data_IF_141728780721
#
_entry.id   IF_141728780721
#
_cell.length_a   1.000
_cell.length_b   1.000
_cell.length_c   1.000
_cell.angle_alpha   90.00
_cell.angle_beta   90.00
_cell.angle_gamma   90.00
#
_symmetry.space_group_name_H-M   'P 1'
#
loop_
_entity.id
_entity.type
_entity.pdbx_description
1 polymer ?
#
# COMPACT_ATOMS: atom_id res chain seq x y z
N UNK A 1 26.89 39.47 -20.03
CA UNK A 1 26.90 38.20 -21.14
C UNK A 1 27.21 37.35 -20.37
N UNK A 2 26.05 36.37 -19.59
CA UNK A 2 26.41 35.07 -18.57
C UNK A 2 26.43 34.26 -19.79
N UNK A 3 27.90 33.45 -19.76
CA UNK A 3 27.57 32.34 -20.43
C UNK A 3 26.94 31.33 -19.81
N UNK A 4 25.72 30.77 -20.79
CA UNK A 4 24.84 29.52 -19.94
C UNK A 4 26.01 28.58 -20.44
N UNK A 5 25.65 27.26 -19.55
CA UNK A 5 27.21 26.68 -19.61
C UNK A 5 25.79 25.56 -20.68
N UNK A 6 26.56 25.27 -21.56
CA UNK A 6 25.90 23.84 -22.49
C UNK A 6 25.24 23.10 -21.44
N UNK A 7 25.78 22.57 -20.43
CA UNK A 7 25.09 21.76 -19.55
C UNK A 7 23.50 22.11 -18.87
N UNK A 8 23.09 23.31 -18.29
CA UNK A 8 22.31 23.95 -18.69
C UNK A 8 20.95 24.02 -19.27
N UNK A 9 21.44 24.12 -20.17
CA UNK A 9 20.58 23.67 -21.68
C UNK A 9 19.87 22.08 -22.03
N UNK A 10 20.77 21.13 -21.53
CA UNK A 10 20.52 19.97 -21.38
C UNK A 10 19.64 19.62 -20.27
N UNK A 11 19.57 20.52 -19.09
CA UNK A 11 19.61 19.69 -18.07
C UNK A 11 17.64 20.33 -17.98
N UNK A 12 17.23 21.87 -18.87
CA UNK A 12 16.34 22.36 -18.86
C UNK A 12 15.46 21.10 -19.87
N UNK A 13 15.97 21.17 -21.27
CA UNK A 13 15.38 20.04 -22.12
C UNK A 13 14.91 18.64 -22.05
N UNK A 14 15.77 18.47 -20.91
CA UNK A 14 16.08 16.77 -20.19
C UNK A 14 14.21 16.93 -18.77
N UNK A 15 14.68 17.53 -18.58
CA UNK A 15 13.60 18.66 -17.57
C UNK A 15 12.13 18.60 -18.33
N UNK A 16 12.17 19.41 -19.17
CA UNK A 16 10.62 19.59 -19.90
C UNK A 16 10.43 18.33 -20.62
N UNK A 17 10.93 17.20 -21.17
CA UNK A 17 11.26 16.10 -21.91
C UNK A 17 10.38 14.96 -20.42
N UNK A 18 11.03 15.20 -19.69
CA UNK A 18 9.64 14.48 -18.63
C UNK A 18 8.79 14.85 -17.88
N UNK A 19 8.32 16.12 -17.70
CA UNK A 19 7.05 17.23 -17.79
C UNK A 19 6.45 16.35 -18.76
N UNK A 20 6.73 16.88 -20.00
CA UNK A 20 5.48 16.23 -20.97
C UNK A 20 5.40 15.18 -21.14
N UNK A 21 6.13 13.81 -20.21
CA UNK A 21 5.58 12.40 -20.71
C UNK A 21 4.78 12.44 -19.63
N UNK A 22 5.28 12.84 -18.38
CA UNK A 22 3.99 12.64 -17.15
C UNK A 22 3.03 13.25 -17.39
N UNK A 23 2.88 14.73 -18.48
CA UNK A 23 1.43 15.14 -18.71
C UNK A 23 0.83 14.52 -19.94
N UNK A 24 1.53 13.68 -21.01
CA UNK A 24 0.36 12.74 -21.67
C UNK A 24 0.35 11.46 -20.64
N UNK A 25 1.21 10.60 -19.91
CA UNK A 25 0.57 9.76 -19.00
C UNK A 25 -0.85 10.27 -17.78
N UNK A 26 -1.02 11.52 -17.28
CA UNK A 26 -1.42 11.80 -16.31
C UNK A 26 -2.56 13.30 -16.82
N UNK A 27 -2.89 13.12 -17.86
CA UNK A 27 -3.74 14.10 -18.25
C UNK A 27 -4.70 14.31 -17.17
N UNK A 28 -4.69 16.38 -16.48
CA UNK A 28 -4.93 16.75 -15.99
C UNK A 28 -4.39 16.32 -14.73
N UNK A 29 -3.73 16.22 -14.31
CA UNK A 29 -2.70 16.31 -12.88
C UNK A 29 -1.76 17.36 -12.66
N UNK A 30 -2.74 18.61 -11.65
CA UNK A 30 -1.94 19.25 -11.11
C UNK A 30 -0.58 19.27 -10.79
N UNK A 31 -0.27 18.44 -10.14
CA UNK A 31 1.26 17.72 -9.24
C UNK A 31 2.06 17.41 -10.23
N UNK A 32 2.04 17.12 -11.56
CA UNK A 32 3.30 16.48 -12.30
C UNK A 32 4.70 17.44 -12.02
N UNK A 33 4.41 18.31 -12.20
CA UNK A 33 5.85 19.59 -11.83
C UNK A 33 6.46 18.73 -10.31
N UNK A 34 5.68 18.52 -9.45
CA UNK A 34 6.58 18.20 -8.11
C UNK A 34 6.93 16.48 -8.00
N UNK A 35 6.17 15.95 -9.28
CA UNK A 35 7.06 14.80 -9.28
C UNK A 35 7.95 14.70 -10.64
N UNK A 36 8.17 15.33 -11.57
CA UNK A 36 9.24 15.71 -12.41
C UNK A 36 10.26 15.86 -11.63
N UNK A 37 10.38 17.01 -10.89
CA UNK A 37 10.99 17.53 -9.87
C UNK A 37 11.91 16.75 -8.58
N UNK A 38 10.67 15.42 -8.35
CA UNK A 38 11.28 14.95 -7.55
C UNK A 38 11.89 13.70 -7.61
N UNK A 39 11.61 13.45 -9.37
CA UNK A 39 12.40 12.68 -10.13
C UNK A 39 13.96 12.71 -10.88
N UNK A 40 14.05 14.35 -10.74
CA UNK A 40 15.37 15.00 -10.77
C UNK A 40 15.57 15.16 -10.10
N UNK A 41 15.74 15.75 -8.98
CA UNK A 41 16.30 15.71 -7.59
C UNK A 41 16.58 14.24 -7.36
N UNK A 42 16.24 13.30 -7.28
CA UNK A 42 16.51 11.56 -7.10
C UNK A 42 17.51 11.38 -8.12
N UNK A 43 17.68 11.88 -9.50
CA UNK A 43 18.84 11.69 -10.51
C UNK A 43 19.81 12.38 -9.88
N UNK A 44 19.98 13.70 -9.67
CA UNK A 44 20.76 14.56 -8.96
C UNK A 44 21.71 14.33 -7.45
N UNK A 45 21.22 13.92 -6.81
CA UNK A 45 21.45 13.45 -5.36
C UNK A 45 22.04 11.80 -5.36
N UNK A 46 21.81 11.23 -6.39
CA UNK A 46 22.35 9.81 -6.88
C UNK A 46 23.52 9.52 -7.78
N UNK A 47 23.67 10.81 -8.64
CA UNK A 47 24.75 10.79 -9.40
C UNK A 47 24.50 10.29 -10.97
N UNK A 48 23.12 9.96 -10.93
CA UNK A 48 22.26 9.62 -12.35
C UNK A 48 22.17 10.60 -12.99
N UNK A 49 22.19 10.24 -14.18
CA UNK A 49 22.26 10.84 -15.63
C UNK A 49 20.75 10.44 -16.07
N UNK A 50 19.56 11.79 -16.02
CA UNK A 50 18.87 11.28 -16.09
C UNK A 50 17.84 11.58 -17.67
N UNK A 51 18.94 11.94 -18.68
CA UNK A 51 18.81 12.05 -19.76
C UNK A 51 19.20 10.27 -20.17
N UNK A 52 20.41 9.81 -20.13
CA UNK A 52 20.15 8.11 -19.92
C UNK A 52 19.10 7.34 -19.45
N UNK A 53 18.74 7.81 -17.95
CA UNK A 53 17.77 7.23 -17.64
C UNK A 53 16.73 7.22 -18.20
N UNK A 54 16.18 8.37 -18.79
CA UNK A 54 14.90 8.64 -20.08
C UNK A 54 14.76 7.67 -20.97
N UNK A 55 16.19 7.43 -21.66
CA UNK A 55 16.31 6.48 -22.63
C UNK A 55 16.13 5.27 -22.71
N UNK A 56 16.95 4.58 -21.39
CA UNK A 56 16.18 3.64 -20.78
C UNK A 56 15.21 2.80 -20.66
N UNK A 57 14.32 4.11 -20.20
CA UNK A 57 12.99 4.10 -19.78
C UNK A 57 11.95 3.64 -21.36
N UNK A 58 12.55 4.32 -22.12
CA UNK A 58 11.81 4.41 -23.10
C UNK A 58 12.30 3.52 -24.21
N UNK A 59 13.46 2.85 -23.78
CA UNK A 59 13.91 1.52 -25.01
C UNK A 59 13.12 0.24 -24.16
N UNK A 60 12.59 0.44 -22.55
CA UNK A 60 12.16 -0.74 -22.15
C UNK A 60 13.40 -1.26 -21.20
N UNK A 61 14.57 -0.87 -21.25
CA UNK A 61 15.53 -1.52 -20.36
C UNK A 61 16.15 -1.27 -19.13
N UNK A 62 15.12 0.09 -18.27
CA UNK A 62 15.34 0.55 -17.13
C UNK A 62 15.01 -0.87 -16.12
N UNK A 63 14.12 -1.35 -16.51
CA UNK A 63 12.96 -2.38 -15.64
C UNK A 63 12.25 -3.35 -16.45
N UNK A 64 12.28 -4.52 -15.95
CA UNK A 64 11.94 -5.72 -16.30
C UNK A 64 10.54 -5.60 -16.00
N UNK A 65 9.39 -5.30 -17.22
CA UNK A 65 8.08 -5.21 -16.69
C UNK A 65 7.44 -6.56 -16.47
N UNK A 66 7.43 -7.38 -17.86
CA UNK A 66 7.10 -8.62 -17.95
C UNK A 66 7.17 -9.39 -16.79
N UNK A 67 8.64 -9.59 -16.44
CA UNK A 67 8.76 -10.84 -15.54
C UNK A 67 8.42 -10.29 -13.99
N UNK A 68 8.55 -9.18 -13.72
CA UNK A 68 8.04 -8.16 -12.39
C UNK A 68 6.63 -8.76 -12.26
N UNK A 69 5.70 -8.55 -13.03
CA UNK A 69 4.20 -8.70 -13.15
C UNK A 69 3.88 -10.06 -13.05
N UNK A 70 4.81 -10.59 -13.51
CA UNK A 70 4.75 -12.48 -13.58
C UNK A 70 5.19 -13.09 -12.39
N UNK A 71 6.17 -12.53 -11.72
CA UNK A 71 6.83 -13.23 -10.30
C UNK A 71 5.43 -13.46 -9.58
N UNK A 72 5.36 -14.01 -8.67
CA UNK A 72 4.99 -14.36 -7.28
C UNK A 72 5.47 -13.66 -6.06
N UNK A 73 6.83 -14.07 -6.28
CA UNK A 73 7.76 -13.50 -5.23
C UNK A 73 9.34 -13.23 -5.48
N UNK A 74 9.54 -12.27 -5.24
CA UNK A 74 11.32 -11.82 -5.47
C UNK A 74 11.95 -10.48 -4.54
N UNK A 75 13.18 -9.66 -4.92
CA UNK A 75 13.14 -8.56 -4.51
C UNK A 75 13.21 -7.34 -5.94
N UNK A 76 12.17 -6.41 -5.77
CA UNK A 76 12.30 -5.48 -6.86
C UNK A 76 13.29 -4.93 -7.49
N UNK A 77 14.46 -4.58 -6.67
CA UNK A 77 15.78 -4.49 -7.37
C UNK A 77 16.21 -5.53 -8.57
N UNK A 78 16.33 -6.29 -8.23
CA UNK A 78 16.06 -7.84 -9.31
C UNK A 78 15.78 -7.05 -10.38
N UNK A 79 14.66 -6.71 -10.53
CA UNK A 79 14.15 -6.38 -11.98
C UNK A 79 14.20 -5.08 -12.37
N UNK A 80 15.04 -4.33 -12.07
CA UNK A 80 16.15 -2.87 -12.26
C UNK A 80 17.13 -3.13 -12.66
N UNK A 81 17.26 -2.08 -14.24
CA UNK A 81 18.94 -1.88 -14.39
C UNK A 81 20.04 -2.06 -13.04
N UNK A 82 21.21 -2.38 -12.78
CA UNK A 82 21.69 -2.47 -11.77
C UNK A 82 22.58 -0.59 -11.39
N UNK A 83 22.06 -0.41 -12.73
CA UNK A 83 22.77 1.62 -12.72
C UNK A 83 22.08 2.51 -12.56
N UNK A 84 20.68 1.76 -11.96
CA UNK A 84 19.67 2.37 -11.35
C UNK A 84 19.41 2.08 -9.79
N UNK A 85 20.03 0.97 -8.99
CA UNK A 85 19.83 0.57 -7.66
C UNK A 85 19.80 1.62 -6.79
N UNK A 86 20.65 2.38 -6.90
CA UNK A 86 21.39 3.40 -5.98
C UNK A 86 20.33 4.46 -5.98
N UNK A 87 19.54 4.80 -7.41
CA UNK A 87 18.55 6.18 -6.84
C UNK A 87 17.00 5.38 -6.57
N UNK A 88 17.40 4.00 -6.70
CA UNK A 88 15.94 3.08 -6.47
C UNK A 88 14.90 3.33 -5.45
N UNK A 89 15.41 3.77 -4.21
CA UNK A 89 14.67 3.96 -3.17
C UNK A 89 14.21 5.51 -2.99
N UNK A 90 15.04 6.59 -3.56
CA UNK A 90 14.62 7.91 -3.78
C UNK A 90 13.33 8.47 -5.15
N UNK A 91 13.61 7.59 -5.72
CA UNK A 91 12.43 6.84 -6.98
C UNK A 91 11.08 6.78 -6.06
N UNK A 92 11.18 5.83 -5.35
CA UNK A 92 9.72 4.72 -4.85
C UNK A 92 9.22 6.13 -3.66
N UNK A 93 10.09 6.36 -3.53
CA UNK A 93 10.16 7.70 -2.36
C UNK A 93 8.66 9.41 -3.06
N UNK A 94 9.03 9.05 -4.40
CA UNK A 94 8.35 9.98 -4.93
C UNK A 94 6.77 10.05 -5.23
N UNK A 95 6.06 10.77 -4.79
CA UNK A 95 4.85 10.64 -4.48
C UNK A 95 4.55 12.14 -5.22
N UNK A 96 3.51 11.24 -6.57
CA UNK A 96 2.55 12.62 -7.42
C UNK A 96 1.19 12.50 -6.49
N UNK A 97 0.89 13.99 -5.87
CA UNK A 97 -0.62 14.44 -5.34
C UNK A 97 -0.25 14.31 -4.22
N UNK A 98 -1.04 15.57 -3.72
CA UNK A 98 -0.81 16.70 -3.40
C UNK A 98 -1.77 16.97 -1.98
N UNK A 99 -1.58 18.05 -1.26
CA UNK A 99 -2.33 18.84 -0.47
C UNK A 99 -4.06 19.31 -0.52
N UNK A 100 -4.88 18.74 -0.40
CA UNK A 100 -5.97 19.18 -0.29
C UNK A 100 -7.91 18.12 -0.68
N UNK A 101 -7.33 16.66 -0.22
CA UNK A 101 -8.27 15.92 -1.36
C UNK A 101 -8.21 14.91 -1.99
N UNK A 102 -6.90 14.93 -2.90
CA UNK A 102 -6.81 14.43 -4.49
C UNK A 102 -6.49 13.42 -3.82
N UNK A 103 -6.85 11.93 -4.53
CA UNK A 103 -6.24 11.03 -4.60
C UNK A 103 -4.35 10.90 -4.92
N UNK A 104 -3.33 10.49 -4.04
CA UNK A 104 -2.65 10.76 -4.11
C UNK A 104 -2.09 9.64 -4.51
N UNK A 105 -1.04 9.06 -5.85
CA UNK A 105 -0.57 8.16 -6.41
C UNK A 105 0.59 7.90 -5.16
N UNK A 106 0.10 6.52 -5.10
CA UNK A 106 1.18 6.07 -3.72
C UNK A 106 2.56 5.60 -3.94
N UNK A 107 3.48 5.73 -2.75
CA UNK A 107 5.09 5.12 -3.00
C UNK A 107 4.86 3.87 -3.67
N UNK A 108 6.12 3.70 -4.67
CA UNK A 108 5.93 1.86 -5.35
C UNK A 108 5.02 2.68 -6.25
N UNK A 109 3.81 3.00 -6.36
CA UNK A 109 2.51 2.94 -7.61
C UNK A 109 3.49 3.47 -8.81
N UNK A 110 4.11 5.16 -8.29
CA UNK A 110 4.85 5.65 -9.12
C UNK A 110 6.10 5.23 -9.80
N UNK A 111 6.83 4.68 -8.78
CA UNK A 111 8.15 4.02 -9.24
C UNK A 111 7.79 2.49 -10.32
N UNK A 112 6.81 1.95 -10.16
CA UNK A 112 6.87 0.78 -11.49
C UNK A 112 6.15 1.41 -12.27
N UNK A 113 5.21 2.51 -12.66
CA UNK A 113 4.74 3.09 -13.51
C UNK A 113 5.41 3.67 -14.51
N UNK A 114 6.50 4.68 -13.87
CA UNK A 114 7.20 5.57 -14.90
C UNK A 114 8.67 4.67 -14.94
N UNK A 115 9.05 4.12 -14.72
CA UNK A 115 10.01 2.61 -14.63
C UNK A 115 9.59 1.67 -15.84
N UNK A 116 8.50 1.89 -15.86
CA UNK A 116 7.43 0.47 -17.05
C UNK A 116 7.49 1.22 -18.08
N UNK A 117 7.96 2.87 -18.05
CA UNK A 117 7.41 3.96 -19.34
C UNK A 117 5.72 4.07 -19.35
N UNK A 118 4.92 4.01 -18.19
CA UNK A 118 3.64 4.12 -18.36
C UNK A 118 2.72 3.08 -19.17
N UNK A 119 3.68 1.76 -19.59
CA UNK A 119 2.66 0.71 -19.26
C UNK A 119 1.92 -0.07 -18.65
N UNK A 120 2.66 0.03 -17.43
CA UNK A 120 1.82 0.16 -16.19
C UNK A 120 0.88 1.15 -15.91
N UNK A 121 -0.51 1.50 -15.96
CA UNK A 121 -0.59 3.08 -15.60
C UNK A 121 -1.46 2.98 -14.29
N UNK A 122 -1.67 4.13 -13.75
CA UNK A 122 -2.16 3.91 -12.25
C UNK A 122 -3.51 4.46 -12.32
N UNK A 123 -4.40 3.61 -11.38
CA UNK A 123 -5.76 3.94 -11.48
C UNK A 123 -6.03 4.57 -10.95
N UNK A 124 -7.29 6.02 -11.18
CA UNK A 124 -8.37 6.62 -10.57
C UNK A 124 -9.63 6.40 -10.26
N UNK A 125 -10.01 4.90 -10.50
CA UNK A 125 -11.40 4.43 -10.48
C UNK A 125 -11.92 3.56 -9.29
N UNK A 126 -11.10 3.41 -8.25
CA UNK A 126 -11.34 2.55 -7.26
C UNK A 126 -11.31 1.22 -7.63
N UNK A 127 -10.95 0.31 -8.88
CA UNK A 127 -10.18 -0.91 -8.99
C UNK A 127 -8.94 -0.56 -9.16
N UNK A 128 -8.09 -1.42 -8.28
CA UNK A 128 -6.80 -1.74 -7.80
C UNK A 128 -6.09 -0.19 -7.85
N UNK A 129 -4.71 -0.22 -7.78
CA UNK A 129 -3.51 0.61 -7.76
C UNK A 129 -3.20 0.71 -8.98
N UNK A 130 -2.75 -0.27 -9.70
CA UNK A 130 -2.26 -0.31 -10.80
C UNK A 130 -2.84 -1.40 -12.31
N UNK A 131 -3.05 -0.67 -13.23
CA UNK A 131 -3.50 -1.71 -14.39
C UNK A 131 -2.32 -2.02 -14.86
N UNK A 132 -1.99 -3.55 -15.10
CA UNK A 132 -0.97 -4.13 -16.46
C UNK A 132 -1.64 -5.14 -16.96
N UNK A 133 -1.86 -5.38 -18.29
CA UNK A 133 -1.68 -6.07 -19.53
C UNK A 133 -3.33 -7.32 -18.92
N UNK A 134 -4.66 -6.44 -19.12
CA UNK A 134 -5.76 -6.98 -18.60
C UNK A 134 -6.03 -6.66 -17.25
N UNK A 135 -5.14 -6.51 -16.17
CA UNK A 135 -5.68 -7.09 -14.85
C UNK A 135 -4.85 -5.81 -13.83
N UNK A 136 -5.49 -5.78 -13.21
CA UNK A 136 -5.95 -4.83 -12.08
C UNK A 136 -5.31 -5.46 -10.59
N UNK A 137 -3.68 -4.58 -9.83
CA UNK A 137 -3.24 -4.94 -9.29
C UNK A 137 -3.52 -3.80 -7.75
N UNK A 138 -4.13 -4.45 -6.50
CA UNK A 138 -3.70 -3.14 -5.42
C UNK A 138 -1.95 -3.82 -5.14
N UNK A 139 -1.47 -2.69 -4.94
CA UNK A 139 -0.26 -2.37 -4.25
C UNK A 139 0.01 -2.04 -2.57
N UNK A 140 0.59 -2.61 -1.89
CA UNK A 140 1.09 -2.23 -0.86
C UNK A 140 2.54 -2.03 -0.04
N UNK A 141 3.12 -0.71 -0.36
CA UNK A 141 4.26 -0.90 -0.26
C UNK A 141 4.83 -0.43 1.15
N UNK A 142 5.74 -0.86 1.91
CA UNK A 142 5.76 -0.22 3.25
C UNK A 142 4.97 0.12 4.60
N UNK A 143 4.42 -1.31 4.77
CA UNK A 143 3.83 -1.13 5.99
C UNK A 143 2.09 -0.58 5.13
N UNK A 144 2.06 -0.91 3.76
CA UNK A 144 0.63 -0.42 3.76
C UNK A 144 -0.23 -1.08 3.79
N UNK A 145 -1.33 0.08 4.33
CA UNK A 145 -2.67 -0.44 5.10
C UNK A 145 -3.63 -1.36 3.85
N UNK A 146 -4.70 -2.06 4.52
CA UNK A 146 -5.12 -2.58 3.88
C UNK A 146 -6.68 -2.99 4.94
N UNK A 147 -7.67 -2.08 4.69
CA UNK A 147 -8.90 -2.34 5.35
C UNK A 147 -9.74 -3.69 5.63
N UNK A 148 -10.13 -3.43 6.67
CA UNK A 148 -10.75 -4.80 7.08
C UNK A 148 -12.75 -4.95 6.74
N UNK A 149 -13.02 -3.68 6.70
CA UNK A 149 -14.48 -3.34 6.66
C UNK A 149 -15.04 -2.25 5.82
N UNK A 150 -15.93 -1.76 5.10
CA UNK A 150 -16.16 -0.39 4.85
C UNK A 150 -17.13 0.82 5.67
N UNK A 151 -17.55 0.11 7.29
CA UNK A 151 -18.43 0.31 7.88
C UNK A 151 -17.56 1.38 8.72
N UNK A 152 -18.22 2.77 8.74
CA UNK A 152 -17.70 3.71 9.41
C UNK A 152 -17.16 3.43 11.14
N UNK A 153 -15.93 3.85 11.46
CA UNK A 153 -15.83 3.28 12.80
C UNK A 153 -16.12 3.76 13.93
N UNK A 154 -16.84 5.14 13.91
CA UNK A 154 -17.62 5.56 14.62
C UNK A 154 -19.21 4.49 14.81
N UNK A 155 -19.68 3.41 14.17
CA UNK A 155 -20.80 3.09 13.89
C UNK A 155 -20.78 1.62 14.71
N UNK A 156 -19.33 1.09 14.09
CA UNK A 156 -18.55 -0.19 14.82
C UNK A 156 -18.31 -0.06 16.26
N UNK A 157 -17.88 1.01 16.79
CA UNK A 157 -17.77 1.65 18.21
C UNK A 157 -18.98 1.92 19.14
N UNK A 158 -19.99 2.29 18.18
CA UNK A 158 -21.28 2.49 18.79
C UNK A 158 -21.71 1.00 19.12
N UNK A 159 -22.18 0.34 18.30
CA UNK A 159 -22.80 -1.54 18.08
C UNK A 159 -21.41 -1.64 18.86
N UNK A 160 -20.49 -1.84 19.24
CA UNK A 160 -19.34 -2.82 20.07
C UNK A 160 -20.00 -1.97 21.53
N UNK A 161 -19.95 -0.93 21.94
CA UNK A 161 -20.73 -0.25 23.03
C UNK A 161 -21.94 -1.45 23.48
N UNK A 162 -22.74 -1.12 22.64
CA UNK A 162 -24.21 -1.53 23.12
C UNK A 162 -24.33 -3.22 23.33
N UNK A 163 -23.35 -4.25 22.12
CA UNK A 163 -22.88 -5.26 22.75
C UNK A 163 -22.23 -5.52 23.81
N UNK A 164 -21.51 -4.80 24.48
CA UNK A 164 -20.60 -4.95 25.42
C UNK A 164 -21.87 -4.82 26.52
N UNK A 165 -22.64 -4.32 26.80
CA UNK A 165 -23.68 -3.57 28.05
C UNK A 165 -24.32 -4.89 28.25
N UNK A 166 -24.41 -6.09 27.22
CA UNK A 166 -25.19 -7.23 27.01
C UNK A 166 -24.33 -8.40 27.40
N UNK A 167 -23.17 -8.13 28.07
CA UNK A 167 -21.98 -8.81 28.20
C UNK A 167 -21.27 -8.94 29.72
N UNK A 168 -21.15 -9.94 30.30
CA UNK A 168 -20.26 -10.14 31.83
C UNK A 168 -19.04 -9.42 31.71
N UNK A 169 -18.32 -8.61 30.18
CA UNK A 169 -17.52 -8.24 30.64
C UNK A 169 -17.19 -6.68 30.58
N UNK A 170 -16.34 -6.11 31.60
CA UNK A 170 -16.40 -4.93 32.12
C UNK A 170 -15.09 -4.31 31.37
N UNK A 171 -15.50 -3.45 30.40
CA UNK A 171 -14.10 -2.38 29.50
C UNK A 171 -13.31 -1.53 30.76
N UNK A 172 -12.56 -1.87 31.45
CA UNK A 172 -11.79 -0.73 32.29
C UNK A 172 -11.35 0.53 31.63
N UNK A 173 -11.22 0.45 29.88
CA UNK A 173 -10.97 1.20 29.68
C UNK A 173 -11.36 1.88 27.82
N UNK A 174 -12.28 2.83 27.63
CA UNK A 174 -12.79 2.19 26.57
C UNK A 174 -11.88 2.69 25.30
N UNK A 175 -10.86 3.34 25.41
CA UNK A 175 -10.04 3.96 24.20
C UNK A 175 -8.92 2.52 24.07
N UNK A 176 -8.74 1.48 25.02
CA UNK A 176 -8.14 0.44 24.44
C UNK A 176 -8.99 -0.71 24.53
N UNK A 177 -9.50 -0.85 22.98
CA UNK A 177 -10.04 -2.26 22.56
C UNK A 177 -8.94 -3.77 22.77
N UNK A 178 -8.90 -4.86 23.89
CA UNK A 178 -7.94 -5.35 24.37
C UNK A 178 -7.68 -6.20 23.26
N UNK A 179 -8.20 -6.18 22.01
CA UNK A 179 -7.49 -7.17 20.85
C UNK A 179 -6.53 -7.26 20.69
N UNK A 180 -4.66 -6.58 21.73
CA UNK A 180 -4.02 -6.81 21.37
C UNK A 180 -3.25 -7.91 22.33
N UNK A 181 -2.44 -8.50 22.09
CA UNK A 181 -1.94 -9.64 22.41
C UNK A 181 -0.91 -9.51 24.10
N UNK A 182 -0.76 -7.82 23.80
CA UNK A 182 -0.23 -7.64 25.59
C UNK A 182 -1.09 -6.84 26.26
N UNK A 183 -2.70 -6.72 26.05
CA UNK A 183 -3.11 -6.95 27.23
C UNK A 183 -3.89 -7.35 28.20
N UNK A 184 -2.69 -8.62 27.95
CA UNK A 184 -2.65 -9.83 29.46
C UNK A 184 -3.14 -9.17 30.72
N UNK A 185 -2.43 -8.37 31.10
CA UNK A 185 -2.59 -7.51 32.30
C UNK A 185 -3.46 -6.79 33.27
N UNK A 186 -4.77 -6.72 32.11
CA UNK A 186 -5.68 -5.84 32.40
C UNK A 186 -7.23 -7.01 32.26
N UNK A 187 -7.37 -7.93 31.47
CA UNK A 187 -7.82 -8.84 31.12
C UNK A 187 -7.59 -10.69 30.95
N UNK A 188 -8.52 -11.26 31.32
CA UNK A 188 -8.18 -12.68 31.38
C UNK A 188 -8.15 -12.72 29.67
N UNK A 189 -7.72 -13.87 29.31
CA UNK A 189 -7.92 -14.73 28.25
C UNK A 189 -9.26 -14.76 27.23
N UNK A 190 -10.07 -15.45 28.07
CA UNK A 190 -12.08 -15.24 28.20
C UNK A 190 -12.03 -14.23 27.51
N UNK A 191 -11.70 -13.20 28.83
CA UNK A 191 -12.43 -11.38 28.36
C UNK A 191 -12.13 -11.04 26.92
N UNK A 192 -10.70 -11.21 26.96
CA UNK A 192 -9.90 -10.78 25.80
C UNK A 192 -10.93 -11.26 24.30
N UNK A 193 -10.84 -12.63 24.50
CA UNK A 193 -11.85 -14.08 23.49
C UNK A 193 -13.06 -13.23 23.39
N UNK A 194 -14.06 -12.89 23.98
CA UNK A 194 -14.96 -11.99 24.50
C UNK A 194 -15.06 -10.91 23.35
N UNK A 195 -14.24 -9.89 24.13
CA UNK A 195 -14.31 -8.70 23.43
C UNK A 195 -13.77 -9.07 22.21
N UNK A 196 -13.12 -9.61 21.90
CA UNK A 196 -12.81 -9.87 20.25
C UNK A 196 -14.19 -10.59 19.33
N UNK A 197 -14.67 -11.28 19.82
CA UNK A 197 -15.72 -11.68 19.24
C UNK A 197 -17.10 -10.35 19.10
N UNK A 198 -17.50 -9.65 20.22
CA UNK A 198 -18.01 -8.48 20.20
C UNK A 198 -18.12 -7.34 19.29
N UNK A 199 -16.64 -7.23 19.42
CA UNK A 199 -15.76 -6.63 17.76
C UNK A 199 -15.89 -6.91 16.81
N UNK A 200 -15.73 -7.84 16.05
CA UNK A 200 -15.85 -8.49 14.97
C UNK A 200 -17.65 -8.52 14.54
N UNK A 201 -18.59 -9.02 15.48
CA UNK A 201 -19.93 -9.01 15.65
C UNK A 201 -20.07 -7.68 15.23
N UNK A 202 -19.65 -6.47 15.51
CA UNK A 202 -19.98 -4.88 15.70
C UNK A 202 -19.54 -4.17 13.99
N UNK A 203 -17.95 -4.93 13.46
CA UNK A 203 -17.71 -4.91 12.17
C UNK A 203 -18.14 -5.39 11.40
N UNK A 204 -18.53 -6.35 11.44
CA UNK A 204 -19.12 -7.25 9.77
C UNK A 204 -20.28 -7.80 9.84
N UNK A 205 -20.98 -7.71 11.69
CA UNK A 205 -22.34 -8.27 11.19
C UNK A 205 -22.32 -9.61 11.35
N UNK A 206 -20.95 -10.37 11.82
CA UNK A 206 -21.60 -11.72 11.71
C UNK A 206 -21.17 -12.27 13.59
N UNK A 207 -22.00 -13.11 14.12
CA UNK A 207 -21.90 -13.62 14.99
C UNK A 207 -21.18 -14.71 15.33
N UNK A 208 -20.03 -14.80 16.11
CA UNK A 208 -18.89 -16.33 15.92
C UNK A 208 -18.54 -16.52 17.35
N UNK A 209 -19.36 -15.62 18.56
CA UNK A 209 -19.03 -15.98 19.92
C UNK A 209 -17.55 -15.62 20.33
N UNK A 210 -17.18 -16.55 21.16
CA UNK A 210 -15.46 -15.83 21.13
C UNK A 210 -14.48 -15.95 20.47
N UNK A 211 -13.01 -15.48 20.74
CA UNK A 211 -12.35 -15.38 19.19
C UNK A 211 -11.29 -14.99 19.96
N UNK A 212 -9.99 -16.08 20.22
CA UNK A 212 -8.69 -15.64 20.54
C UNK A 212 -8.00 -14.27 19.55
N UNK A 213 -6.97 -14.21 19.63
CA UNK A 213 -6.51 -13.11 19.17
C UNK A 213 -6.09 -13.86 17.65
N UNK A 214 -5.27 -14.75 17.02
CA UNK A 214 -5.54 -15.71 16.73
C UNK A 214 -6.32 -15.62 15.35
N UNK A 215 -7.51 -16.16 15.82
CA UNK A 215 -8.71 -16.23 15.18
C UNK A 215 -9.30 -15.29 14.71
N UNK A 216 -9.15 -14.09 15.45
CA UNK A 216 -9.62 -12.49 14.91
C UNK A 216 -8.83 -12.25 14.15
N UNK A 217 -7.64 -12.57 14.06
CA UNK A 217 -6.52 -11.78 13.36
C UNK A 217 -6.76 -12.50 12.01
N UNK A 218 -6.82 -13.87 11.75
CA UNK A 218 -6.94 -14.45 10.37
C UNK A 218 -8.05 -14.10 9.99
N UNK A 219 -9.57 -14.08 10.90
CA UNK A 219 -10.71 -13.72 9.86
C UNK A 219 -10.08 -11.83 9.35
N UNK A 220 -9.41 -11.09 10.01
CA UNK A 220 -9.64 -9.70 9.79
C UNK A 220 -9.18 -9.74 8.25
N UNK A 221 -7.43 -10.82 8.23
CA UNK A 221 -7.24 -11.09 7.12
C UNK A 221 -7.89 -11.65 5.76
N UNK A 222 -8.60 -12.29 5.92
CA UNK A 222 -9.55 -12.79 5.22
C UNK A 222 -10.21 -12.14 4.82
N UNK A 223 -11.54 -11.26 5.37
CA UNK A 223 -12.23 -10.24 5.24
C UNK A 223 -11.22 -8.99 4.43
N UNK A 224 -10.33 -8.71 4.76
CA UNK A 224 -9.60 -7.60 4.15
C UNK A 224 -9.45 -7.92 2.27
N UNK A 225 -8.61 -9.38 2.57
CA UNK A 225 -8.42 -9.93 1.02
C UNK A 225 -9.40 -9.82 0.02
N UNK A 226 -10.66 -10.74 0.71
CA UNK A 226 -11.81 -11.00 0.29
C UNK A 226 -12.60 -9.26 -0.13
N UNK A 227 -12.33 -8.11 0.84
CA UNK A 227 -12.63 -6.78 -0.07
C UNK A 227 -11.53 -6.53 -0.96
N UNK A 228 -10.31 -6.28 -1.16
CA UNK A 228 -9.46 -6.27 -1.83
C UNK A 228 -9.71 -7.06 -3.57
N UNK A 229 -9.84 -8.53 -3.28
CA UNK A 229 -10.35 -9.44 -4.53
C UNK A 229 -11.64 -8.92 -5.61
N UNK A 230 -12.33 -8.28 -4.70
CA UNK A 230 -13.46 -7.22 -5.21
C UNK A 230 -13.02 -6.26 -6.46
N UNK A 231 -12.06 -5.86 -6.34
CA UNK A 231 -11.79 -4.38 -7.01
C UNK A 231 -10.59 -4.70 -7.40
N UNK A 232 -9.35 -5.71 -7.46
CA UNK A 232 -8.30 -6.19 -7.82
C UNK A 232 -7.77 -7.62 -8.68
N UNK A 233 -7.07 -7.70 -9.37
CA UNK A 233 -7.12 -9.36 -9.51
C UNK A 233 -5.95 -10.15 -9.23
N UNK A 234 -4.90 -8.68 -8.40
CA UNK A 234 -3.77 -9.43 -7.65
C UNK A 234 -3.79 -8.84 -6.58
N UNK A 235 -2.91 -8.42 -5.57
CA UNK A 235 -2.41 -8.03 -4.11
C UNK A 235 -1.00 -8.02 -4.32
N UNK A 236 -0.54 -7.33 -4.08
CA UNK A 236 0.76 -6.93 -4.31
C UNK A 236 1.49 -6.08 -2.76
N UNK A 237 2.33 -7.42 -2.17
CA UNK A 237 2.78 -6.21 -0.90
C UNK A 237 4.40 -6.20 -0.91
N UNK A 238 5.24 -5.02 -0.88
CA UNK A 238 5.94 -4.92 -0.62
C UNK A 238 7.16 -4.55 0.63
N UNK A 239 7.72 -5.33 1.53
CA UNK A 239 8.60 -4.35 2.52
C UNK A 239 9.51 -3.46 2.32
N UNK A 240 9.98 -3.01 3.59
CA UNK A 240 10.77 -2.08 3.69
C UNK A 240 12.31 -2.48 2.97
N UNK A 241 12.26 -3.80 2.67
CA UNK A 241 13.64 -4.32 1.95
C UNK A 241 13.67 -4.32 0.44
N UNK A 242 12.23 -4.07 -0.09
CA UNK A 242 11.22 -4.29 -1.50
C UNK A 242 11.68 -5.66 -1.81
N UNK A 243 11.50 -6.90 -0.45
CA UNK A 243 10.76 -8.13 -1.11
C UNK A 243 9.69 -8.00 -1.52
N UNK A 244 8.95 -9.01 -2.44
CA UNK A 244 7.58 -8.55 -2.67
C UNK A 244 6.92 -10.00 -2.64
N UNK A 245 6.01 -10.03 -1.88
CA UNK A 245 5.19 -11.43 -2.21
C UNK A 245 3.65 -10.62 -3.16
N UNK A 246 3.13 -11.78 -4.21
CA UNK A 246 2.17 -11.53 -5.28
C UNK A 246 0.89 -12.44 -5.10
N UNK A 247 -0.01 -12.21 -4.22
CA UNK A 247 -1.07 -13.34 -4.29
C UNK A 247 -2.45 -12.75 -5.48
N UNK A 248 -2.76 -14.03 -5.99
CA UNK A 248 -3.77 -14.04 -6.92
C UNK A 248 -5.16 -14.25 -6.59
N UNK A 249 -5.53 -14.60 -5.04
CA UNK A 249 -7.09 -14.96 -4.72
C UNK A 249 -6.73 -14.68 -2.91
N UNK A 250 -8.03 -14.68 -1.98
CA UNK A 250 -7.97 -14.72 -1.11
C UNK A 250 -7.30 -15.78 -0.38
N UNK A 251 -7.61 -16.61 -0.59
CA UNK A 251 -7.25 -18.07 0.12
C UNK A 251 -5.47 -17.94 0.19
N UNK A 252 -4.57 -17.92 -0.64
CA UNK A 252 -3.34 -17.54 -0.70
C UNK A 252 -2.75 -16.68 0.11
N UNK A 253 -3.65 -15.07 0.36
CA UNK A 253 -3.40 -14.15 1.25
C UNK A 253 -3.31 -14.96 2.72
N UNK A 254 -4.52 -15.60 3.38
CA UNK A 254 -4.89 -16.60 4.24
C UNK A 254 -3.82 -17.44 4.87
N UNK A 255 -3.47 -18.14 3.67
CA UNK A 255 -2.59 -19.22 3.95
C UNK A 255 -1.01 -18.43 4.53
N UNK A 256 -0.40 -18.02 3.68
CA UNK A 256 0.40 -16.81 4.02
C UNK A 256 0.40 -16.30 5.16
N UNK A 257 -0.26 -16.29 5.82
CA UNK A 257 0.04 -15.08 7.26
C UNK A 257 -1.17 -16.03 8.35
N UNK A 258 -1.69 -17.26 8.03
CA UNK A 258 -2.18 -18.32 9.28
C UNK A 258 -1.35 -18.59 10.48
N UNK A 259 -0.32 -18.75 10.04
CA UNK A 259 1.15 -19.28 10.84
C UNK A 259 2.14 -18.23 11.33
N UNK A 260 1.60 -16.72 10.67
CA UNK A 260 2.56 -15.50 10.94
C UNK A 260 1.76 -14.41 11.53
N UNK A 261 1.09 -14.77 12.27
CA UNK A 261 -0.05 -13.64 12.78
C UNK A 261 0.87 -12.65 13.50
N UNK A 262 2.07 -13.17 13.99
CA UNK A 262 2.65 -12.13 15.05
C UNK A 262 3.39 -10.65 14.31
N UNK A 263 3.45 -10.78 12.77
CA UNK A 263 3.79 -9.66 11.78
C UNK A 263 2.62 -9.01 11.00
N UNK A 264 1.76 -8.97 11.66
CA UNK A 264 0.46 -8.43 11.54
C UNK A 264 0.39 -7.61 12.29
N UNK A 265 0.15 -6.45 11.99
CA UNK A 265 -0.15 -5.01 12.85
C UNK A 265 -1.40 -4.17 12.65
N UNK A 266 -2.38 -4.56 13.64
CA UNK A 266 -3.75 -3.81 13.28
C UNK A 266 -3.84 -2.14 13.98
N UNK A 267 -4.20 -1.76 13.37
CA UNK A 267 -4.97 -0.38 13.38
C UNK A 267 -6.54 -0.33 13.36
N UNK A 268 -6.34 0.00 15.18
CA UNK A 268 -8.33 0.70 15.21
C UNK A 268 -8.99 1.66 15.69
N UNK A 269 -9.72 2.17 14.25
CA UNK A 269 -9.53 3.65 14.42
C UNK A 269 -11.65 4.18 14.71
N UNK A 270 -11.30 4.39 15.78
CA UNK A 270 -13.03 4.32 16.07
C UNK A 270 -13.77 5.60 15.74
N UNK A 271 -13.12 6.38 14.96
CA UNK A 271 -13.36 7.80 14.53
C UNK A 271 -13.26 8.21 12.81
N UNK A 272 -12.51 7.43 12.55
CA UNK A 272 -12.67 7.30 10.83
C UNK A 272 -13.89 6.03 10.14
N UNK A 273 -13.44 6.58 8.34
CA UNK A 273 -14.38 5.64 8.25
C UNK A 273 -13.98 4.12 7.87
N UNK A 274 -13.07 3.39 8.45
CA UNK A 274 -12.81 2.07 8.44
C UNK A 274 -12.38 2.08 9.36
N UNK A 275 -12.87 1.00 10.61
CA UNK A 275 -12.38 0.82 11.47
C UNK A 275 -11.55 0.18 12.49
N UNK A 276 -10.91 -0.90 11.28
CA UNK A 276 -9.36 -2.01 11.72
C UNK A 276 -9.14 -1.46 9.99
N UNK A 277 -7.78 -1.95 9.99
CA UNK A 277 -6.57 -1.73 9.44
C UNK A 277 -5.56 -2.49 9.64
N UNK A 278 -5.22 -3.46 8.47
CA UNK A 278 -4.00 -4.26 8.90
C UNK A 278 -2.96 -4.02 7.64
N UNK A 279 -1.79 -3.96 8.48
CA UNK A 279 -0.14 -4.11 7.99
C UNK A 279 0.07 -5.28 8.16
N UNK A 280 0.37 -5.56 6.76
CA UNK A 280 1.08 -6.91 5.83
C UNK A 280 2.45 -6.90 6.17
N UNK A 281 3.30 -7.62 6.09
CA UNK A 281 4.88 -7.19 6.15
C UNK A 281 4.61 -8.49 4.73
N UNK A 282 5.96 -9.16 3.44
CA UNK A 282 5.82 -9.61 2.58
C UNK A 282 6.90 -10.74 3.26
N UNK A 283 7.46 -10.50 3.94
CA UNK A 283 8.25 -11.78 4.21
C UNK A 283 8.55 -12.16 5.82
#
# INVERSE_FOLDING_TARGET
MCIVNDDDGEIVMTLARLEKKLMEAYKNERHLTDAANGVYMAALRNNVDLSTLLNDIENGTAFRVSEFFTATTGNLLDYLKSDYHTISQSLIDVVAGGNGGMASIGRGEFFVAFLSNFSATISKSGNGDIYYNGKWEEMKYNNGKINVAAKPGREVFKTFMMLLEDSDVNLQKPDYLPIRKDNTILYSATEIATLNGLYWKATVGEDVGQLTYNEWAIKCVKQAAEETFKKSDTLLIIDKNNNFVRFTNPKEVVEHYKDRVEVLKFELRNKQSNPVAIYMEAA
#
